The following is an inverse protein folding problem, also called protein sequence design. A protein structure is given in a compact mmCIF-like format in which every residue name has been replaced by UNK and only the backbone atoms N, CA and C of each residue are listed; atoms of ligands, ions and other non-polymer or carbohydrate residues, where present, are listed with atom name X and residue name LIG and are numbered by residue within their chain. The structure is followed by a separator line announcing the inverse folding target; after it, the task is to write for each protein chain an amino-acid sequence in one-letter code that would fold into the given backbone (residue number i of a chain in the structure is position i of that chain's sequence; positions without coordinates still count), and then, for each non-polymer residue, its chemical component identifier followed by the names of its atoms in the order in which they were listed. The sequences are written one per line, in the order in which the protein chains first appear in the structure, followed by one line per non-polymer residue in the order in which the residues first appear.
data_IF_909433906476
#
_entry.id   IF_909433906476
#
_cell.length_a   1.000
_cell.length_b   1.000
_cell.length_c   1.000
_cell.angle_alpha   90.00
_cell.angle_beta   90.00
_cell.angle_gamma   90.00
#
_symmetry.space_group_name_H-M   'P 1'
#
loop_
_entity.id
_entity.type
_entity.pdbx_description
1 polymer ?
#
# COMPACT_ATOMS: atom_id res chain seq x y z
N UNK A 1 2.09 7.80 48.58
CA UNK A 1 0.63 7.38 48.27
C UNK A 1 1.48 5.76 47.19
N UNK A 2 0.98 4.76 48.08
CA UNK A 2 1.25 3.21 47.41
C UNK A 2 0.02 3.13 46.33
N UNK A 3 -0.04 3.46 45.00
CA UNK A 3 -0.75 2.60 44.03
C UNK A 3 -1.00 0.86 44.63
N UNK A 4 -2.15 0.90 44.89
CA UNK A 4 -2.35 -0.35 45.48
C UNK A 4 -1.50 -2.08 44.37
N UNK A 5 -1.27 -2.85 45.14
CA UNK A 5 -0.83 -4.16 44.90
C UNK A 5 -0.86 -4.41 43.03
N UNK A 6 -1.64 -4.13 42.19
CA UNK A 6 -2.50 -4.39 41.41
C UNK A 6 -1.66 -3.64 39.73
N UNK A 7 -1.24 -2.19 40.61
CA UNK A 7 -0.76 -1.19 39.84
C UNK A 7 0.64 -1.39 38.71
N UNK A 8 1.41 -2.51 39.39
CA UNK A 8 2.59 -3.33 38.54
C UNK A 8 1.71 -3.97 37.43
N UNK A 9 0.75 -4.44 37.57
CA UNK A 9 0.20 -5.36 36.64
C UNK A 9 -0.28 -4.81 36.25
N UNK A 10 -1.44 -3.51 36.29
CA UNK A 10 -1.66 -2.41 34.90
C UNK A 10 -1.00 -2.39 34.00
N UNK A 11 0.64 -1.47 34.43
CA UNK A 11 1.47 -1.31 33.81
C UNK A 11 2.14 -2.08 32.95
N UNK A 12 1.96 -3.40 33.11
CA UNK A 12 2.86 -4.62 32.52
C UNK A 12 2.30 -4.86 31.92
N UNK A 13 0.82 -5.13 31.89
CA UNK A 13 -0.13 -5.20 30.75
C UNK A 13 -0.26 -4.24 29.69
N UNK A 14 -0.26 -3.23 30.34
CA UNK A 14 -0.27 -2.36 29.14
C UNK A 14 1.18 -2.16 28.50
N UNK A 15 2.21 -2.40 28.97
CA UNK A 15 3.31 -2.12 28.22
C UNK A 15 3.65 -3.00 27.44
N UNK A 16 3.39 -4.41 28.06
CA UNK A 16 3.36 -5.42 26.66
C UNK A 16 2.25 -4.71 25.61
N UNK A 17 1.13 -4.70 26.01
CA UNK A 17 0.08 -4.17 24.88
C UNK A 17 0.94 -3.62 24.02
N UNK A 18 1.47 -2.18 24.44
CA UNK A 18 2.11 -1.52 23.22
C UNK A 18 3.04 -2.04 22.55
N UNK A 19 3.89 -2.65 23.22
CA UNK A 19 4.96 -4.03 22.49
C UNK A 19 4.42 -4.48 21.27
N UNK A 20 3.29 -5.02 21.46
CA UNK A 20 3.13 -6.02 20.70
C UNK A 20 2.04 -5.30 19.46
N UNK A 21 1.59 -4.24 19.84
CA UNK A 21 1.21 -3.37 18.56
C UNK A 21 1.86 -2.19 17.92
N UNK A 22 3.13 -1.78 18.44
CA UNK A 22 4.27 -1.42 18.31
C UNK A 22 4.58 -1.92 17.05
N UNK A 23 5.23 -3.57 17.61
CA UNK A 23 5.54 -4.52 16.79
C UNK A 23 5.33 -4.97 15.61
N UNK A 24 3.54 -5.16 15.36
CA UNK A 24 2.86 -5.28 14.39
C UNK A 24 2.48 -3.96 13.14
N UNK A 25 2.91 -3.02 13.90
CA UNK A 25 2.85 -1.93 13.30
C UNK A 25 4.19 -1.74 12.33
N UNK A 26 5.19 -2.32 13.19
CA UNK A 26 6.58 -1.90 11.87
C UNK A 26 6.76 -3.52 11.53
N UNK A 27 6.37 -4.51 12.03
CA UNK A 27 5.88 -5.64 11.11
C UNK A 27 5.53 -5.28 9.36
N UNK A 28 4.16 -4.92 9.89
CA UNK A 28 3.60 -4.34 8.57
C UNK A 28 3.80 -3.28 7.55
N UNK A 29 4.75 -2.34 8.24
CA UNK A 29 5.23 -1.48 7.55
C UNK A 29 6.41 -1.86 6.95
N UNK A 30 7.13 -2.79 7.39
CA UNK A 30 8.45 -3.59 6.78
C UNK A 30 8.10 -4.55 5.65
N UNK A 31 6.69 -4.90 5.81
CA UNK A 31 5.80 -5.74 4.77
C UNK A 31 5.95 -4.89 3.72
N UNK A 32 4.74 -3.82 3.92
CA UNK A 32 4.34 -2.93 2.99
C UNK A 32 5.82 -2.45 2.10
N UNK A 33 6.92 -1.81 2.61
CA UNK A 33 8.23 -1.70 2.24
C UNK A 33 8.50 -2.98 0.97
N UNK A 34 8.60 -3.62 1.79
CA UNK A 34 8.93 -5.11 0.64
C UNK A 34 8.33 -4.94 -0.19
N UNK A 35 6.77 -4.70 -0.64
CA UNK A 35 5.68 -5.34 -1.66
C UNK A 35 5.94 -3.78 -2.48
N UNK A 36 5.99 -2.42 -2.00
CA UNK A 36 6.09 -1.32 -2.98
C UNK A 36 7.67 -1.45 -3.37
N UNK A 37 8.95 -2.09 -2.84
CA UNK A 37 9.82 -1.94 -3.74
C UNK A 37 9.97 -2.23 -5.39
N UNK A 38 8.49 -3.08 -5.38
CA UNK A 38 9.11 -4.23 -6.84
C UNK A 38 7.65 -3.61 -7.39
N UNK A 39 7.15 -2.74 -7.22
CA UNK A 39 5.98 -1.66 -7.54
C UNK A 39 6.96 -0.41 -8.28
N UNK A 40 8.03 0.14 -7.55
CA UNK A 40 8.11 1.11 -7.65
C UNK A 40 9.65 0.87 -8.74
N UNK A 41 9.93 -0.32 -8.73
CA UNK A 41 10.92 -0.51 -9.85
C UNK A 41 10.36 -0.54 -11.29
N UNK A 42 8.92 -1.41 -10.72
CA UNK A 42 7.95 -1.06 -12.46
C UNK A 42 7.75 0.23 -13.03
N UNK A 43 7.55 0.86 -12.30
CA UNK A 43 7.12 2.20 -12.27
C UNK A 43 8.35 3.29 -13.07
N UNK A 44 9.65 2.96 -12.62
CA UNK A 44 10.53 3.95 -12.62
C UNK A 44 11.23 3.30 -14.34
N UNK A 45 10.45 1.80 -14.43
CA UNK A 45 10.83 1.06 -15.82
C UNK A 45 9.64 1.68 -16.78
N UNK A 46 8.73 2.57 -16.75
CA UNK A 46 7.90 3.00 -17.83
C UNK A 46 7.11 2.43 -18.63
N UNK A 47 6.13 1.76 -17.73
CA UNK A 47 5.24 1.01 -18.10
C UNK A 47 3.79 1.87 -18.47
N UNK A 48 3.91 3.10 -19.09
CA UNK A 48 2.92 3.75 -19.11
C UNK A 48 2.61 4.62 -20.29
N UNK A 49 3.84 3.80 -21.16
CA UNK A 49 3.90 4.04 -22.82
C UNK A 49 2.57 2.64 -23.32
N UNK A 50 3.10 1.66 -22.64
CA UNK A 50 1.77 0.78 -23.58
C UNK A 50 0.93 1.11 -23.35
N UNK A 51 0.46 1.23 -22.32
CA UNK A 51 -1.01 1.06 -21.61
C UNK A 51 -1.68 1.82 -22.49
N UNK A 52 -1.22 3.24 -22.72
CA UNK A 52 -2.12 4.28 -23.91
C UNK A 52 -2.41 3.90 -25.65
N UNK A 53 -1.36 3.06 -26.20
CA UNK A 53 -0.99 2.46 -27.40
C UNK A 53 -2.22 1.22 -27.39
N UNK A 54 -2.90 0.55 -26.90
CA UNK A 54 -3.98 0.08 -27.02
C UNK A 54 -5.56 0.65 -26.93
N UNK A 55 -5.57 1.93 -27.12
CA UNK A 55 -7.25 2.21 -27.65
C UNK A 55 -6.88 2.16 -28.71
N UNK A 56 -7.76 0.77 -29.56
CA UNK A 56 -7.51 0.28 -30.77
C UNK A 56 -8.28 1.49 -31.58
N UNK A 57 -8.02 2.48 -32.40
CA UNK A 57 -8.52 3.07 -33.46
C UNK A 57 -9.71 2.67 -33.84
N UNK A 58 -10.98 3.18 -32.74
CA UNK A 58 -12.40 3.25 -33.41
C UNK A 58 -12.57 3.96 -34.44
N UNK A 59 -12.65 2.61 -35.73
CA UNK A 59 -12.18 3.24 -37.20
C UNK A 59 -12.53 4.58 -37.33
N UNK A 60 -12.02 5.10 -38.35
CA UNK A 60 -12.34 5.97 -39.65
C UNK A 60 -12.95 5.05 -40.05
N UNK A 61 -14.04 5.06 -40.09
CA UNK A 61 -15.43 4.60 -41.40
C UNK A 61 -15.23 5.71 -42.24
N UNK A 62 -14.90 5.74 -43.32
CA UNK A 62 -14.97 6.62 -44.45
C UNK A 62 -16.21 6.96 -44.82
N UNK A 63 -16.17 8.72 -44.53
CA UNK A 63 -17.05 9.65 -45.07
C UNK A 63 -16.78 9.12 -46.60
N UNK A 64 -18.38 8.55 -47.67
CA UNK A 64 -18.37 8.62 -48.50
C UNK A 64 -19.54 8.51 -49.04
N UNK A 65 -20.08 9.68 -49.34
CA UNK A 65 -21.02 10.28 -50.16
C UNK A 65 -22.48 9.58 -50.88
N UNK A 66 -23.60 10.07 -50.25
CA UNK A 66 -24.90 10.04 -51.23
C UNK A 66 -24.41 10.82 -52.21
N UNK A 67 -25.11 10.17 -53.58
CA UNK A 67 -26.63 10.18 -53.81
C UNK A 67 -27.42 9.44 -53.78
#
# INVERSE_FOLDING_TARGET
MNLGQHAGFIVAAYGVAVIVVTALIGWIAADYRRQTRTLRRLEASGITRRSAAIAPAAGTAPSRAAP
#
